data_IF_767398963463
#
_entry.id   IF_767398963463
#
_cell.length_a   1.000
_cell.length_b   1.000
_cell.length_c   1.000
_cell.angle_alpha   90.00
_cell.angle_beta   90.00
_cell.angle_gamma   90.00
#
_symmetry.space_group_name_H-M   'P 1'
#
loop_
_entity.id
_entity.type
_entity.pdbx_description
1 polymer ?
#
# COMPACT_ATOMS: atom_id res chain seq x y z
N UNK A 1 -34.27 2.83 -45.32
CA UNK A 1 -33.43 1.54 -45.48
C UNK A 1 -31.87 2.59 -44.56
N UNK A 2 -31.69 4.01 -45.18
CA UNK A 2 -30.70 5.06 -44.52
C UNK A 2 -30.86 5.11 -43.20
N UNK A 3 -31.84 5.28 -42.38
CA UNK A 3 -31.64 5.43 -41.35
C UNK A 3 -31.43 4.44 -40.16
N UNK A 4 -31.64 3.22 -40.86
CA UNK A 4 -31.58 1.74 -39.63
C UNK A 4 -30.00 1.05 -39.81
N UNK A 5 -29.28 1.80 -41.61
CA UNK A 5 -28.08 1.27 -41.35
C UNK A 5 -26.99 2.14 -40.75
N UNK A 6 -27.48 3.29 -39.91
CA UNK A 6 -26.99 4.78 -39.25
C UNK A 6 -27.14 4.04 -37.85
N UNK A 7 -28.17 2.97 -37.59
CA UNK A 7 -28.51 2.78 -36.42
C UNK A 7 -27.33 1.10 -36.40
N UNK A 8 -27.49 0.98 -36.80
CA UNK A 8 -26.79 -0.47 -36.90
C UNK A 8 -25.53 -0.36 -36.74
N UNK A 9 -24.64 0.68 -37.30
CA UNK A 9 -23.14 1.28 -37.46
C UNK A 9 -23.18 1.38 -35.67
N UNK A 10 -23.86 2.34 -35.61
CA UNK A 10 -23.99 2.99 -33.89
C UNK A 10 -24.15 2.03 -32.88
N UNK A 11 -24.68 0.84 -33.71
CA UNK A 11 -24.73 -0.16 -32.05
C UNK A 11 -23.45 -0.86 -32.53
N UNK A 12 -22.92 -1.44 -33.66
CA UNK A 12 -21.61 -1.99 -34.17
C UNK A 12 -20.11 -1.27 -33.18
N UNK A 13 -20.45 0.03 -32.77
CA UNK A 13 -19.40 0.98 -32.70
C UNK A 13 -19.36 0.98 -30.96
N UNK A 14 -20.06 0.30 -30.35
CA UNK A 14 -20.66 -0.14 -29.18
C UNK A 14 -19.77 -1.05 -28.32
N UNK A 15 -18.89 -2.32 -29.24
CA UNK A 15 -18.48 -3.12 -28.70
C UNK A 15 -16.88 -3.02 -28.48
N UNK A 16 -16.86 -3.18 -27.25
CA UNK A 16 -15.02 -3.10 -26.81
C UNK A 16 -14.42 -2.04 -26.19
N UNK A 17 -15.81 -1.72 -25.25
CA UNK A 17 -14.61 -0.50 -24.45
C UNK A 17 -14.00 -1.71 -23.04
N UNK A 18 -13.08 -2.19 -23.30
CA UNK A 18 -12.51 -2.80 -22.15
C UNK A 18 -11.68 -1.86 -21.30
N UNK A 19 -12.50 -1.29 -19.96
CA UNK A 19 -12.05 -0.89 -19.10
C UNK A 19 -11.24 -1.87 -18.24
N UNK A 20 -9.83 -1.64 -18.01
CA UNK A 20 -8.65 -2.00 -17.24
C UNK A 20 -9.88 -2.02 -15.91
N UNK A 21 -9.41 -3.57 -15.30
CA UNK A 21 -10.77 -3.52 -13.78
C UNK A 21 -9.21 -2.88 -12.60
N UNK A 22 -9.73 -2.24 -12.02
CA UNK A 22 -9.82 -2.04 -10.65
C UNK A 22 -8.02 -1.40 -10.63
N UNK A 23 -7.79 -1.62 -8.81
CA UNK A 23 -6.16 -1.73 -8.39
C UNK A 23 -5.88 -3.39 -8.48
N UNK A 24 -4.53 -3.61 -9.52
CA UNK A 24 -4.43 -4.91 -8.75
C UNK A 24 -3.56 -5.02 -7.49
N UNK A 25 -3.19 -6.41 -6.80
CA UNK A 25 -3.13 -6.64 -5.71
C UNK A 25 -1.56 -6.94 -6.05
N UNK A 26 -0.48 -6.74 -5.09
CA UNK A 26 0.52 -6.64 -5.20
C UNK A 26 1.26 -8.35 -5.44
N UNK A 27 0.48 -8.88 -4.75
CA UNK A 27 0.65 -10.18 -4.20
C UNK A 27 0.54 -11.24 -5.27
N UNK A 28 -0.43 -10.76 -5.89
CA UNK A 28 -0.88 -11.55 -7.58
C UNK A 28 -0.68 -11.02 -8.67
N UNK A 29 0.46 -9.85 -8.96
CA UNK A 29 1.03 -9.26 -10.26
C UNK A 29 1.30 -10.47 -11.23
N UNK A 30 2.30 -11.04 -10.10
CA UNK A 30 3.27 -12.36 -11.34
C UNK A 30 1.60 -13.46 -11.69
N UNK A 31 1.44 -14.07 -10.93
CA UNK A 31 0.41 -14.90 -11.42
C UNK A 31 -1.02 -14.67 -12.19
N UNK A 32 -1.40 -13.24 -11.88
CA UNK A 32 -2.60 -13.36 -12.97
C UNK A 32 -2.10 -11.37 -13.56
N UNK A 33 -1.74 -10.85 -13.02
CA UNK A 33 -0.96 -9.54 -13.70
C UNK A 33 -0.05 -9.57 -14.59
N UNK A 34 0.80 -10.16 -14.81
CA UNK A 34 2.01 -9.91 -15.49
C UNK A 34 1.80 -9.69 -17.11
N UNK A 35 1.21 -10.20 -17.60
CA UNK A 35 0.76 -10.62 -19.16
C UNK A 35 -0.10 -8.89 -19.55
N UNK A 36 -0.82 -8.52 -18.83
CA UNK A 36 -1.47 -7.57 -19.29
C UNK A 36 -0.91 -6.15 -19.00
N UNK A 37 0.26 -6.74 -17.64
CA UNK A 37 1.19 -5.19 -17.41
C UNK A 37 2.23 -5.20 -18.71
N UNK A 38 2.69 -6.08 -19.34
CA UNK A 38 3.36 -6.28 -20.33
C UNK A 38 3.39 -5.74 -22.15
N UNK A 39 1.33 -6.04 -22.42
CA UNK A 39 0.88 -5.68 -23.15
C UNK A 39 0.82 -4.04 -22.96
N UNK A 40 0.49 -3.34 -21.62
CA UNK A 40 0.43 -2.13 -21.00
C UNK A 40 1.51 -1.30 -21.62
N UNK A 41 2.60 -1.79 -21.46
CA UNK A 41 3.85 -1.39 -21.87
C UNK A 41 5.15 -1.63 -20.96
N UNK A 42 5.05 -2.62 -19.67
CA UNK A 42 5.78 -3.08 -18.54
C UNK A 42 7.16 -3.55 -19.27
N UNK A 43 7.94 -2.52 -19.05
CA UNK A 43 9.60 -3.44 -19.91
C UNK A 43 10.34 -4.11 -18.50
N UNK A 44 10.06 -3.51 -17.46
CA UNK A 44 10.57 -4.12 -16.50
C UNK A 44 9.99 -5.49 -15.92
N UNK A 45 11.05 -6.15 -15.55
CA UNK A 45 10.40 -7.90 -14.75
C UNK A 45 9.00 -7.25 -13.59
N UNK A 46 8.23 -7.91 -13.67
CA UNK A 46 7.20 -8.22 -12.51
C UNK A 46 7.17 -7.74 -11.33
N UNK A 47 8.84 -8.82 -11.12
CA UNK A 47 9.32 -8.80 -9.86
C UNK A 47 10.48 -8.00 -9.29
N UNK A 48 10.54 -6.63 -10.60
CA UNK A 48 11.80 -5.59 -9.93
C UNK A 48 9.77 -4.27 -9.78
N UNK A 49 8.79 -5.04 -9.63
CA UNK A 49 8.01 -3.98 -9.46
C UNK A 49 7.49 -4.41 -7.81
N UNK A 50 7.18 -6.03 -7.59
CA UNK A 50 7.18 -6.10 -6.70
C UNK A 50 7.64 -7.88 -6.37
N UNK A 51 8.45 -7.70 -5.28
CA UNK A 51 9.16 -9.25 -4.60
C UNK A 51 8.87 -9.02 -3.26
N UNK A 52 8.25 -10.38 -2.53
CA UNK A 52 8.07 -10.45 -1.31
C UNK A 52 9.96 -11.02 -0.33
N UNK A 53 10.34 -11.57 -1.44
CA UNK A 53 11.74 -11.71 -0.71
C UNK A 53 12.38 -11.53 -1.15
N UNK A 54 12.87 -10.35 -1.90
CA UNK A 54 14.06 -9.35 -2.30
C UNK A 54 13.39 -7.94 -2.52
N UNK A 55 14.76 -6.77 -2.66
CA UNK A 55 14.23 -5.49 -2.90
C UNK A 55 13.74 -5.43 -4.49
N UNK A 56 13.08 -4.57 -4.07
CA UNK A 56 11.58 -4.24 -5.58
C UNK A 56 11.06 -2.98 -5.02
N UNK A 57 10.43 -2.64 -6.00
CA UNK A 57 10.01 -1.12 -6.26
C UNK A 57 9.39 -0.89 -5.08
N UNK A 58 8.63 -1.97 -4.55
CA UNK A 58 7.51 -2.05 -3.38
C UNK A 58 8.18 -1.34 -2.37
N UNK A 59 9.98 -1.49 -2.13
CA UNK A 59 10.43 -1.35 -1.07
C UNK A 59 10.89 0.80 -0.78
N UNK A 60 10.59 1.76 -1.69
CA UNK A 60 10.66 2.94 -2.04
C UNK A 60 9.23 3.05 -1.62
N UNK A 61 8.08 2.22 -1.47
CA UNK A 61 6.75 3.39 -1.16
C UNK A 61 6.36 2.36 0.41
N UNK A 62 6.24 3.90 0.77
CA UNK A 62 6.30 4.17 2.32
C UNK A 62 4.72 4.61 3.03
N UNK A 63 4.66 4.17 4.10
CA UNK A 63 3.33 5.03 4.89
C UNK A 63 3.72 5.95 5.65
N UNK A 64 3.20 7.42 5.05
CA UNK A 64 3.79 7.82 5.45
C UNK A 64 2.73 9.37 6.70
N UNK A 65 3.24 9.50 7.60
CA UNK A 65 2.54 10.53 8.90
C UNK A 65 0.97 9.59 9.43
N UNK A 66 1.12 8.57 9.48
CA UNK A 66 0.22 7.62 9.68
C UNK A 66 -1.36 7.75 8.83
N UNK A 67 -1.03 7.99 7.65
CA UNK A 67 -2.29 8.00 6.52
C UNK A 67 -2.12 8.15 5.12
N UNK A 68 -1.07 8.58 4.92
CA UNK A 68 -0.40 8.82 3.47
C UNK A 68 0.21 7.87 3.14
N UNK A 69 0.80 8.02 1.52
CA UNK A 69 1.74 7.44 0.92
C UNK A 69 2.95 8.05 0.61
N UNK A 70 3.62 8.14 0.68
CA UNK A 70 4.70 8.88 0.44
C UNK A 70 6.39 7.95 -0.67
N UNK A 71 6.93 8.17 -1.42
CA UNK A 71 8.50 7.40 -1.85
C UNK A 71 9.84 8.12 -1.88
N UNK A 72 10.11 7.21 -1.29
CA UNK A 72 11.85 7.58 -1.19
C UNK A 72 12.61 7.37 -2.47
N UNK A 73 13.00 8.59 -2.42
CA UNK A 73 13.45 8.87 -3.98
C UNK A 73 15.13 8.83 -3.85
N UNK A 74 15.67 8.89 -2.87
CA UNK A 74 17.19 9.14 -2.58
C UNK A 74 17.75 8.46 -1.93
N UNK A 75 19.14 7.87 -1.44
CA UNK A 75 19.55 6.80 -0.83
C UNK A 75 20.20 8.00 0.65
N UNK A 76 19.68 9.09 0.30
CA UNK A 76 19.84 9.98 1.87
C UNK A 76 18.51 9.88 1.87
N UNK A 77 17.44 9.48 2.78
CA UNK A 77 15.94 9.36 2.47
C UNK A 77 15.15 10.72 2.32
N UNK A 78 15.27 11.11 0.65
CA UNK A 78 14.29 12.18 0.35
C UNK A 78 13.03 11.21 0.12
N UNK A 79 11.94 12.28 0.44
CA UNK A 79 10.57 11.40 0.47
C UNK A 79 10.06 12.60 -0.73
N UNK A 80 9.52 12.15 -1.24
CA UNK A 80 8.34 12.09 -2.04
C UNK A 80 6.65 12.31 -1.73
N UNK A 81 5.38 13.02 -1.18
CA UNK A 81 4.08 12.79 -0.72
C UNK A 81 3.29 14.07 -1.83
N UNK A 82 2.75 14.15 -1.56
CA UNK A 82 0.91 14.67 -1.84
C UNK A 82 1.16 16.18 -0.72
N UNK A 83 1.23 17.17 -1.32
CA UNK A 83 0.65 18.55 -0.71
C UNK A 83 -0.26 18.36 1.06
N UNK A 84 -1.02 17.98 0.57
CA UNK A 84 -2.62 17.82 1.69
C UNK A 84 -1.89 16.17 2.80
N UNK A 85 -1.09 15.82 2.62
CA UNK A 85 -0.19 14.88 3.11
C UNK A 85 1.04 15.65 4.51
N UNK A 86 1.47 16.74 3.33
CA UNK A 86 2.92 17.46 4.56
C UNK A 86 1.74 18.69 5.15
N UNK A 87 0.79 19.15 5.20
CA UNK A 87 -0.01 20.20 5.14
C UNK A 87 0.04 20.58 6.60
N UNK A 88 -0.27 19.79 7.45
CA UNK A 88 -0.12 19.74 8.60
C UNK A 88 1.49 20.60 9.50
N UNK A 89 2.44 19.88 8.93
CA UNK A 89 3.78 20.13 8.59
C UNK A 89 4.23 21.19 8.28
N UNK A 90 3.73 22.00 6.99
CA UNK A 90 4.10 23.00 6.41
C UNK A 90 3.08 24.28 7.20
N UNK A 91 2.18 24.07 7.99
CA UNK A 91 1.08 25.02 8.93
C UNK A 91 2.22 24.94 10.28
N UNK A 92 2.51 23.90 10.57
CA UNK A 92 3.18 23.90 11.94
C UNK A 92 4.70 25.23 12.01
N UNK A 93 5.03 24.64 10.66
CA UNK A 93 6.32 26.21 10.33
C UNK A 93 5.87 27.18 9.80
N UNK A 94 4.75 27.34 9.29
CA UNK A 94 4.10 28.72 9.60
C UNK A 94 4.09 29.95 10.38
N UNK A 95 4.25 30.68 9.80
CA UNK A 95 4.08 32.14 10.42
C UNK A 95 3.78 33.21 9.88
N UNK A 96 3.67 34.67 10.75
CA UNK A 96 3.35 35.97 10.17
C UNK A 96 4.45 36.02 9.18
N UNK A 97 5.83 35.97 9.19
CA UNK A 97 6.87 36.48 8.73
C UNK A 97 6.97 35.73 7.54
N UNK A 98 6.72 34.37 7.70
CA UNK A 98 6.90 33.06 6.62
C UNK A 98 5.92 32.01 6.15
N UNK A 99 5.22 32.97 5.40
CA UNK A 99 3.96 32.01 5.33
C UNK A 99 4.75 30.76 4.14
N UNK A 100 5.22 30.09 4.55
CA UNK A 100 4.91 28.91 3.88
C UNK A 100 4.22 28.04 3.53
N UNK A 101 3.15 27.92 3.47
CA UNK A 101 1.92 27.38 2.45
C UNK A 101 1.49 28.27 1.79
N UNK A 102 1.73 29.41 1.49
CA UNK A 102 1.67 30.73 0.40
C UNK A 102 2.52 30.31 -0.32
N UNK A 103 4.13 30.50 0.34
CA UNK A 103 5.08 31.40 -0.35
C UNK A 103 5.92 29.86 -0.83
N UNK A 104 5.74 28.76 -0.49
CA UNK A 104 6.58 27.41 -0.12
C UNK A 104 7.42 27.74 0.56
N UNK A 105 8.68 26.31 0.39
CA UNK A 105 9.65 26.54 1.23
C UNK A 105 11.02 25.54 0.42
N UNK A 106 12.04 25.52 0.30
CA UNK A 106 12.66 25.32 -0.24
C UNK A 106 14.16 25.28 0.55
N UNK A 107 14.34 23.83 1.45
CA UNK A 107 16.15 23.90 1.51
C UNK A 107 16.77 23.39 0.82
N UNK A 108 17.75 24.11 0.64
CA UNK A 108 19.26 23.92 -0.70
C UNK A 108 19.79 23.36 0.12
N UNK A 109 20.02 22.99 1.40
CA UNK A 109 21.26 22.19 1.75
C UNK A 109 20.13 21.55 3.44
N UNK A 110 21.13 20.55 3.76
CA UNK A 110 20.32 19.53 4.91
C UNK A 110 20.19 20.19 6.28
N UNK A 111 21.16 21.17 6.25
CA UNK A 111 21.12 22.18 7.25
C UNK A 111 20.12 23.73 7.39
N UNK A 112 19.60 23.43 6.34
CA UNK A 112 18.41 24.42 6.03
C UNK A 112 16.68 23.62 6.01
N UNK A 113 17.19 22.13 6.48
CA UNK A 113 15.52 21.77 6.65
C UNK A 113 14.75 21.83 7.67
N UNK A 114 13.54 21.88 8.24
CA UNK A 114 13.19 22.35 9.28
C UNK A 114 12.75 20.96 10.07
N UNK A 115 13.21 20.81 10.86
CA UNK A 115 12.66 19.52 11.60
C UNK A 115 11.74 19.44 12.16
N UNK A 116 10.97 18.49 11.76
CA UNK A 116 9.39 18.24 12.06
C UNK A 116 9.35 17.00 13.15
N UNK A 117 9.47 16.95 14.62
CA UNK A 117 9.41 16.10 15.35
C UNK A 117 7.93 15.38 15.65
N UNK A 118 8.13 14.29 15.62
CA UNK A 118 6.60 13.36 15.41
C UNK A 118 6.22 12.62 14.32
N UNK A 119 6.88 13.48 13.02
CA UNK A 119 6.51 12.88 11.54
C UNK A 119 7.17 11.79 11.36
N UNK A 120 6.58 10.84 10.73
CA UNK A 120 7.53 9.23 10.62
C UNK A 120 6.86 9.01 9.29
N UNK A 121 8.03 7.98 8.70
CA UNK A 121 7.46 7.26 7.53
C UNK A 121 8.13 5.42 7.88
N UNK A 122 6.75 4.92 7.24
CA UNK A 122 6.38 3.86 8.12
C UNK A 122 6.35 2.68 6.71
N UNK A 123 7.81 1.56 6.63
CA UNK A 123 8.04 0.50 5.60
C UNK A 123 7.42 -0.75 5.42
N UNK A 124 6.78 -1.12 4.45
CA UNK A 124 6.26 -2.08 4.51
C UNK A 124 7.15 -3.42 4.42
N UNK A 125 7.87 -4.17 5.23
CA UNK A 125 8.77 -5.43 5.05
C UNK A 125 8.39 -6.09 4.05
N UNK A 126 6.99 -7.12 4.31
CA UNK A 126 6.45 -8.00 3.67
C UNK A 126 4.67 -7.68 3.76
N UNK A 127 4.04 -8.28 2.36
CA UNK A 127 2.63 -8.86 2.54
C UNK A 127 2.43 -10.22 2.16
N UNK A 128 1.70 -10.88 3.05
CA UNK A 128 1.99 -12.37 2.76
C UNK A 128 0.17 -12.76 2.97
N UNK A 129 -0.18 -13.95 1.66
CA UNK A 129 -1.13 -14.20 1.90
C UNK A 129 -1.60 -15.24 2.91
N UNK A 130 -2.14 -14.79 4.01
CA UNK A 130 -2.86 -15.97 4.86
C UNK A 130 -4.15 -16.63 4.92
N UNK A 131 -4.46 -16.18 3.24
CA UNK A 131 -6.49 -16.68 3.56
C UNK A 131 -6.63 -18.09 4.21
N UNK A 132 -5.36 -19.00 4.01
CA UNK A 132 -5.99 -20.46 4.53
C UNK A 132 -5.43 -20.86 5.28
N UNK A 133 -4.79 -20.03 6.03
CA UNK A 133 -4.28 -20.09 7.50
C UNK A 133 -5.53 -19.51 8.34
N UNK A 134 -6.03 -18.59 7.73
CA UNK A 134 -7.07 -17.86 8.85
C UNK A 134 -8.60 -18.57 8.59
N UNK A 135 -8.71 -19.31 7.53
CA UNK A 135 -9.77 -20.14 7.49
C UNK A 135 -9.49 -21.13 8.49
N UNK A 136 -8.52 -22.22 8.34
CA UNK A 136 -7.97 -23.23 9.38
C UNK A 136 -8.70 -22.57 10.75
N UNK A 137 -8.05 -21.69 10.93
CA UNK A 137 -8.25 -21.00 12.51
C UNK A 137 -9.91 -20.80 12.82
N UNK A 138 -10.22 -20.29 11.86
CA UNK A 138 -12.24 -20.55 12.24
C UNK A 138 -12.46 -22.08 12.56
N UNK A 139 -12.06 -22.94 11.76
CA UNK A 139 -12.45 -24.32 12.08
C UNK A 139 -11.64 -24.68 13.09
N UNK A 140 -10.47 -24.56 13.74
CA UNK A 140 -10.22 -24.65 15.24
C UNK A 140 -11.02 -23.71 16.22
N UNK A 141 -10.83 -22.78 16.04
CA UNK A 141 -11.91 -21.76 17.13
C UNK A 141 -13.48 -22.00 17.34
N UNK A 142 -13.97 -22.97 17.01
CA UNK A 142 -15.45 -23.59 16.16
C UNK A 142 -15.95 -22.46 15.92
N UNK A 143 -15.69 -21.38 14.63
CA UNK A 143 -16.76 -20.33 14.78
C UNK A 143 -17.35 -20.71 13.35
N UNK A 144 -17.92 -21.68 12.81
CA UNK A 144 -18.36 -22.21 11.70
C UNK A 144 -19.40 -21.44 10.64
N UNK A 145 -19.94 -20.07 11.58
CA UNK A 145 -20.63 -19.15 10.74
C UNK A 145 -19.64 -17.87 10.47
N UNK A 146 -18.44 -17.62 10.83
CA UNK A 146 -17.75 -16.49 10.82
C UNK A 146 -18.01 -15.33 11.15
N UNK A 147 -18.82 -15.75 12.62
CA UNK A 147 -19.69 -14.53 13.24
C UNK A 147 -18.27 -13.59 13.35
N UNK A 148 -17.25 -13.83 13.42
CA UNK A 148 -16.16 -13.07 14.18
C UNK A 148 -14.79 -12.79 12.78
N UNK A 149 -15.05 -13.07 11.32
CA UNK A 149 -14.16 -13.36 10.42
C UNK A 149 -13.62 -12.07 10.23
N UNK A 150 -14.23 -11.30 10.23
CA UNK A 150 -13.66 -9.78 9.77
C UNK A 150 -13.91 -9.09 11.19
N UNK A 151 -13.82 -9.22 12.83
CA UNK A 151 -13.81 -8.56 13.14
C UNK A 151 -12.24 -7.97 13.78
N UNK A 152 -11.67 -6.78 13.92
CA UNK A 152 -10.62 -6.40 14.21
C UNK A 152 -9.95 -7.09 15.19
N UNK A 153 -10.24 -7.42 16.57
CA UNK A 153 -9.79 -8.04 17.56
C UNK A 153 -9.70 -9.78 17.43
N UNK A 154 -10.67 -10.09 16.52
CA UNK A 154 -10.24 -11.54 15.80
C UNK A 154 -8.67 -11.76 14.93
N UNK A 155 -9.04 -10.79 14.37
CA UNK A 155 -8.12 -10.92 13.48
C UNK A 155 -6.79 -10.33 13.96
N UNK A 156 -6.61 -9.84 15.11
CA UNK A 156 -5.05 -9.39 15.25
C UNK A 156 -4.90 -9.93 16.20
N UNK A 157 -5.75 -11.49 16.51
CA UNK A 157 -5.31 -12.59 17.26
C UNK A 157 -4.59 -13.43 16.31
N UNK A 158 -5.65 -13.80 15.03
CA UNK A 158 -5.06 -14.65 14.40
C UNK A 158 -3.40 -14.18 13.93
N UNK A 159 -3.47 -12.60 13.46
CA UNK A 159 -2.55 -12.41 13.39
C UNK A 159 -0.77 -12.58 14.25
N UNK A 160 -0.97 -12.65 15.78
CA UNK A 160 -0.20 -12.82 16.37
C UNK A 160 -0.08 -14.55 16.65
N UNK A 161 -0.89 -15.48 16.16
CA UNK A 161 -0.88 -16.51 16.09
C UNK A 161 0.26 -17.09 14.62
N UNK A 162 -0.40 -16.57 13.42
CA UNK A 162 0.69 -16.85 12.46
C UNK A 162 1.63 -16.25 12.64
N UNK A 163 2.53 -15.17 13.38
CA UNK A 163 3.45 -14.74 13.71
C UNK A 163 4.45 -15.70 14.40
N UNK A 164 3.79 -16.16 15.11
CA UNK A 164 4.48 -16.95 16.85
C UNK A 164 4.38 -18.41 15.79
N UNK A 165 3.76 -19.01 14.69
CA UNK A 165 3.46 -20.36 14.33
C UNK A 165 4.94 -20.16 13.26
N UNK A 166 5.21 -19.08 12.83
CA UNK A 166 5.96 -18.73 11.07
C UNK A 166 7.27 -18.42 11.79
N UNK A 167 7.67 -18.10 13.28
CA UNK A 167 8.92 -17.84 13.57
C UNK A 167 9.37 -15.85 13.12
N UNK A 168 8.33 -15.02 13.38
CA UNK A 168 8.27 -13.71 12.38
C UNK A 168 8.57 -13.06 14.00
N UNK A 169 10.08 -12.44 14.03
CA UNK A 169 10.39 -11.96 15.08
C UNK A 169 9.03 -9.94 14.94
N UNK A 170 8.97 -10.26 15.89
CA UNK A 170 7.83 -9.19 16.66
C UNK A 170 8.53 -7.84 17.33
N UNK A 171 9.11 -6.87 17.22
CA UNK A 171 9.51 -6.20 18.35
C UNK A 171 8.56 -4.75 18.64
N UNK A 172 9.41 -4.38 19.18
CA UNK A 172 7.87 -2.82 19.72
C UNK A 172 8.38 -2.13 18.76
N UNK A 173 8.94 -1.86 17.82
CA UNK A 173 8.91 -1.37 16.19
C UNK A 173 8.51 -2.18 15.31
N UNK A 174 7.80 -2.90 15.41
CA UNK A 174 7.10 -4.08 14.61
C UNK A 174 5.67 -3.76 14.69
N UNK A 175 4.58 -3.49 13.17
CA UNK A 175 3.72 -4.05 13.66
C UNK A 175 2.88 -5.12 12.63
N UNK A 176 2.42 -5.76 13.11
CA UNK A 176 1.61 -7.22 12.24
C UNK A 176 -0.11 -6.30 11.91
N UNK A 177 -0.20 -6.15 10.75
CA UNK A 177 -1.65 -5.74 10.09
C UNK A 177 -2.35 -7.13 9.51
N UNK A 178 -3.30 -7.28 10.27
CA UNK A 178 -4.02 -8.53 9.32
C UNK A 178 -5.28 -8.02 8.08
N UNK A 179 -5.38 -7.77 7.12
CA UNK A 179 -6.21 -6.59 6.08
C UNK A 179 -7.12 -7.92 5.08
N UNK A 180 -8.93 -8.03 4.82
CA UNK A 180 -9.57 -8.48 4.29
C UNK A 180 -9.74 -8.05 3.03
N UNK A 181 -9.28 -8.59 1.64
CA UNK A 181 -9.81 -7.62 0.82
C UNK A 181 -10.95 -8.59 -0.32
N UNK A 182 -11.57 -7.89 -0.59
CA UNK A 182 -12.50 -8.79 -2.04
C UNK A 182 -13.61 -8.90 -1.14
N UNK A 183 -14.51 -8.41 0.23
CA UNK A 183 -15.19 -8.70 0.91
C UNK A 183 -14.99 -9.79 1.94
N UNK A 184 -13.50 -10.34 2.29
CA UNK A 184 -13.03 -11.13 2.97
C UNK A 184 -12.85 -12.48 2.71
N UNK A 185 -13.02 -12.45 0.57
CA UNK A 185 -12.26 -13.49 0.14
C UNK A 185 -10.92 -13.79 0.00
N UNK A 186 -10.13 -12.89 0.58
CA UNK A 186 -8.47 -13.11 0.38
C UNK A 186 -8.11 -12.22 2.13
N UNK A 187 -7.55 -12.68 2.42
CA UNK A 187 -6.53 -11.97 3.56
C UNK A 187 -5.23 -11.84 3.11
N UNK A 188 -4.64 -10.76 3.59
CA UNK A 188 -3.62 -10.73 3.75
C UNK A 188 -2.85 -9.88 5.24
N UNK A 189 -1.74 -10.68 5.70
CA UNK A 189 -0.84 -10.02 6.72
C UNK A 189 0.76 -9.24 6.40
N UNK A 190 0.43 -7.59 6.49
CA UNK A 190 1.28 -6.72 6.21
C UNK A 190 1.98 -7.17 7.40
N UNK A 191 3.35 -7.04 7.64
CA UNK A 191 5.00 -6.79 8.22
C UNK A 191 5.45 -5.70 8.08
N UNK A 192 4.97 -4.17 9.26
CA UNK A 192 5.35 -2.93 8.67
C UNK A 192 6.50 -2.89 9.90
N UNK A 193 7.55 -2.05 9.59
CA UNK A 193 8.78 -1.50 10.23
C UNK A 193 8.71 -0.42 10.20
N UNK A 194 8.49 0.18 11.67
CA UNK A 194 9.35 1.66 12.02
C UNK A 194 10.52 1.57 11.82
N UNK A 195 11.53 2.66 10.97
CA UNK A 195 12.51 2.99 11.11
C UNK A 195 13.02 3.12 12.41
N UNK A 196 13.84 2.33 13.10
CA UNK A 196 14.45 3.04 14.49
C UNK A 196 15.24 4.00 14.35
N UNK A 197 14.86 5.37 14.68
CA UNK A 197 15.61 6.04 14.64
C UNK A 197 17.54 6.11 15.15
N UNK A 198 17.75 6.21 13.90
CA UNK A 198 19.37 6.62 14.38
C UNK A 198 19.35 7.99 13.95
N UNK A 199 19.39 8.78 15.21
CA UNK A 199 19.29 10.37 15.15
C UNK A 199 20.98 10.71 14.51
#
# INVERSE_FOLDING_TARGET
MRKQIIFAIFSLATLSIHADEGMWMLTDLKAQNAVAMRELGLEIPVEEVYNANSISLKDAVVHFGGGCTGEVISSEGLVLTNHHCGYGAIQQHSNVEHDYLTEGFWAMNRDAELPTPGLTVTFIDRILDVTSYVNDQLKKDEDPNGTNYLSPSYLSKVAERFAKDENIEVTPATKLELKAFYGGNKLSLIHISEPTRHS
#
